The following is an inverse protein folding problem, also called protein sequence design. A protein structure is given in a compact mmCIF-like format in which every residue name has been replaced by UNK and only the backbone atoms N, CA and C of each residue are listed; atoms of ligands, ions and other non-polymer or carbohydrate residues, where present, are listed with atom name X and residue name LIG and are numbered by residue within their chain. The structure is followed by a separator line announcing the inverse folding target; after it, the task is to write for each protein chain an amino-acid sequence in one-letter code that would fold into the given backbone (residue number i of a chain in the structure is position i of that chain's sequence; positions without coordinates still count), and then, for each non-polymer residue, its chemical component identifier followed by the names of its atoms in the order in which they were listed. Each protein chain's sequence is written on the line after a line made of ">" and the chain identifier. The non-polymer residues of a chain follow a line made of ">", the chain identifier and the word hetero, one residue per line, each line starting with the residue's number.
data_IF_583418861160
#
_entry.id   IF_583418861160
#
_cell.length_a   1.000
_cell.length_b   1.000
_cell.length_c   1.000
_cell.angle_alpha   90.00
_cell.angle_beta   90.00
_cell.angle_gamma   90.00
#
_symmetry.space_group_name_H-M   'P 1'
#
loop_
_entity.id
_entity.type
_entity.pdbx_description
1 polymer ?
#
# COMPACT_ATOMS: atom_id res chain seq x y z
N UNK A 1 -25.50 27.67 59.50
CA UNK A 1 -24.24 28.25 58.17
C UNK A 1 -23.23 27.20 58.54
N UNK A 2 -23.08 26.20 58.06
CA UNK A 2 -22.02 24.77 57.16
C UNK A 2 -21.35 24.75 55.98
N UNK A 3 -20.34 25.56 55.38
CA UNK A 3 -19.77 25.33 54.28
C UNK A 3 -19.15 23.81 54.04
N UNK A 4 -19.92 22.85 53.49
CA UNK A 4 -18.94 22.01 52.69
C UNK A 4 -18.46 22.27 51.42
N UNK A 5 -16.93 22.39 51.84
CA UNK A 5 -15.47 22.51 50.71
C UNK A 5 -15.86 21.04 49.41
N UNK A 6 -16.20 21.04 48.51
CA UNK A 6 -15.60 19.70 47.47
C UNK A 6 -14.27 19.47 47.30
N UNK A 7 -13.88 18.06 47.70
CA UNK A 7 -12.65 17.24 47.33
C UNK A 7 -12.78 17.80 45.82
N UNK A 8 -11.58 18.58 45.09
CA UNK A 8 -11.12 17.92 43.78
C UNK A 8 -10.17 16.48 43.82
N UNK A 9 -10.92 15.68 43.24
CA UNK A 9 -10.06 14.36 43.27
C UNK A 9 -9.41 14.99 41.73
N UNK A 10 -7.61 15.35 41.92
CA UNK A 10 -7.06 15.13 40.34
C UNK A 10 -7.25 13.86 39.88
N UNK A 11 -7.92 13.49 38.83
CA UNK A 11 -7.68 12.04 37.76
C UNK A 11 -6.37 12.74 37.99
N UNK A 12 -5.24 12.49 37.62
CA UNK A 12 -3.97 11.62 36.58
C UNK A 12 -4.49 11.13 35.87
N UNK A 13 -4.27 11.96 34.37
CA UNK A 13 -4.69 11.30 33.07
C UNK A 13 -3.51 10.30 32.82
N UNK A 14 -2.95 9.44 32.86
CA UNK A 14 -2.19 8.29 32.58
C UNK A 14 -2.23 8.86 30.96
N UNK A 15 -1.44 9.75 30.62
CA UNK A 15 -0.63 9.38 29.37
C UNK A 15 -0.68 8.64 28.37
N UNK A 16 -1.37 7.56 28.25
CA UNK A 16 -1.06 6.26 26.95
C UNK A 16 0.06 7.13 26.37
N UNK A 17 0.95 6.14 25.63
CA UNK A 17 2.14 6.48 24.69
C UNK A 17 1.22 6.86 23.76
N UNK A 18 1.70 8.04 22.78
CA UNK A 18 0.91 8.66 21.77
C UNK A 18 1.00 6.93 20.76
N UNK A 19 -0.30 6.41 21.15
CA UNK A 19 -0.45 5.43 20.17
C UNK A 19 -0.16 5.80 17.77
N UNK A 20 -0.37 6.94 17.94
CA UNK A 20 -0.41 7.89 16.76
C UNK A 20 1.22 7.36 16.06
N UNK A 21 2.20 7.47 17.05
CA UNK A 21 4.17 8.21 16.99
C UNK A 21 4.25 6.14 16.34
N UNK A 22 3.45 5.42 16.44
CA UNK A 22 3.94 4.40 16.13
C UNK A 22 3.35 4.10 14.50
N UNK A 23 1.62 4.09 14.86
CA UNK A 23 0.96 4.02 13.37
C UNK A 23 1.87 4.35 11.87
N UNK A 24 2.81 4.95 11.80
CA UNK A 24 3.10 5.73 10.46
C UNK A 24 4.16 4.88 10.26
N UNK A 25 4.74 4.51 11.58
CA UNK A 25 6.18 2.75 10.94
C UNK A 25 5.72 1.91 10.47
N UNK A 26 4.32 1.51 11.38
CA UNK A 26 3.66 0.26 10.90
C UNK A 26 2.66 0.59 9.30
N UNK A 27 2.59 1.62 9.09
CA UNK A 27 2.01 1.54 7.14
C UNK A 27 3.02 1.44 6.62
N UNK A 28 4.29 2.14 6.74
CA UNK A 28 5.38 2.11 5.94
C UNK A 28 6.05 1.30 5.91
N UNK A 29 6.11 0.05 6.90
CA UNK A 29 6.80 -1.44 6.88
C UNK A 29 5.62 -1.90 5.96
N UNK A 30 4.28 -1.71 6.43
CA UNK A 30 3.30 -2.84 5.33
C UNK A 30 3.69 -2.17 3.72
N UNK A 31 3.36 -0.61 3.28
CA UNK A 31 3.80 -0.81 2.35
C UNK A 31 5.12 -0.70 1.59
N UNK A 32 6.01 -0.89 2.04
CA UNK A 32 7.43 -1.39 1.75
C UNK A 32 7.66 -3.12 1.99
N UNK A 33 6.63 -3.86 2.70
CA UNK A 33 6.75 -5.12 3.07
C UNK A 33 6.50 -5.78 1.24
N UNK A 34 4.63 -5.35 0.77
CA UNK A 34 4.07 -5.46 -0.26
C UNK A 34 4.82 -4.89 -1.36
N UNK A 35 5.37 -3.97 -1.88
CA UNK A 35 5.81 -3.99 -2.74
C UNK A 35 7.16 -4.80 -2.70
N UNK A 36 7.95 -4.58 -1.53
CA UNK A 36 9.21 -5.56 -2.00
C UNK A 36 8.94 -7.17 -2.36
N UNK A 37 7.72 -7.57 -1.81
CA UNK A 37 6.59 -9.15 -2.69
C UNK A 37 6.92 -9.02 -3.57
N UNK A 38 6.42 -8.07 -4.52
CA UNK A 38 6.79 -7.88 -5.95
C UNK A 38 7.95 -8.03 -6.79
N UNK A 39 9.27 -7.23 -5.86
CA UNK A 39 10.71 -7.62 -5.76
C UNK A 39 10.62 -8.70 -6.48
N UNK A 40 10.68 -9.61 -5.14
CA UNK A 40 11.25 -10.69 -4.85
C UNK A 40 10.31 -11.66 -5.67
N UNK A 41 8.83 -11.75 -6.57
CA UNK A 41 8.12 -12.44 -7.80
C UNK A 41 9.08 -12.00 -8.58
N UNK A 42 9.81 -10.34 -9.13
CA UNK A 42 10.71 -10.90 -10.10
C UNK A 42 11.90 -10.95 -10.01
N UNK A 43 12.61 -11.41 -9.24
CA UNK A 43 13.79 -11.77 -8.88
C UNK A 43 14.09 -13.44 -9.08
N UNK A 44 13.08 -13.76 -8.40
CA UNK A 44 12.65 -15.44 -8.11
C UNK A 44 12.21 -16.42 -8.67
N UNK A 45 10.59 -15.71 -9.02
CA UNK A 45 9.47 -16.67 -9.74
C UNK A 45 9.46 -16.64 -11.03
N UNK A 46 9.67 -15.26 -11.86
CA UNK A 46 9.62 -14.70 -13.03
C UNK A 46 11.01 -14.97 -13.62
N UNK A 47 11.35 -15.72 -14.74
CA UNK A 47 12.76 -15.50 -15.23
C UNK A 47 12.83 -15.25 -16.69
N UNK A 48 11.47 -14.85 -17.42
CA UNK A 48 11.76 -14.03 -18.39
C UNK A 48 10.70 -12.93 -18.83
N UNK A 49 10.57 -11.83 -19.74
CA UNK A 49 10.29 -10.91 -19.35
C UNK A 49 8.70 -11.07 -20.22
N UNK A 50 8.97 -12.14 -21.14
CA UNK A 50 7.44 -12.34 -21.87
C UNK A 50 6.37 -13.16 -20.74
N UNK A 51 6.71 -13.33 -19.85
CA UNK A 51 5.96 -13.90 -18.73
C UNK A 51 5.15 -12.73 -17.77
N UNK A 52 5.45 -11.40 -18.25
CA UNK A 52 5.01 -9.83 -17.54
C UNK A 52 3.72 -9.28 -18.68
N UNK A 53 3.82 -10.06 -20.04
CA UNK A 53 2.88 -9.84 -20.80
C UNK A 53 1.27 -10.59 -21.34
N UNK A 54 1.99 -12.20 -21.00
CA UNK A 54 0.83 -13.20 -21.10
C UNK A 54 -0.33 -12.57 -20.34
N UNK A 55 -1.26 -12.62 -21.21
CA UNK A 55 -2.47 -12.32 -21.40
C UNK A 55 -3.40 -13.02 -20.85
N UNK A 56 -4.08 -12.69 -19.41
CA UNK A 56 -4.89 -13.93 -18.12
C UNK A 56 -6.14 -14.76 -19.17
N UNK A 57 -5.90 -16.19 -19.41
CA UNK A 57 -7.71 -16.49 -19.32
C UNK A 57 -8.72 -16.10 -18.58
N UNK A 58 -8.34 -16.07 -17.28
CA UNK A 58 -9.79 -15.71 -15.95
C UNK A 58 -9.96 -14.45 -15.82
N UNK A 59 -8.79 -13.45 -16.28
CA UNK A 59 -8.79 -12.49 -16.13
C UNK A 59 -8.78 -11.18 -17.59
N UNK A 60 -9.52 -11.29 -18.43
CA UNK A 60 -9.26 -10.73 -20.04
C UNK A 60 -8.95 -9.30 -19.61
N UNK A 61 -7.98 -9.24 -20.94
CA UNK A 61 -7.34 -7.82 -20.86
C UNK A 61 -6.08 -7.34 -19.90
N UNK A 62 -6.13 -8.26 -18.45
CA UNK A 62 -5.00 -8.99 -17.46
C UNK A 62 -3.00 -9.11 -17.83
N UNK A 63 -2.88 -8.60 -17.34
CA UNK A 63 -1.43 -8.95 -17.35
C UNK A 63 -0.57 -8.87 -15.89
N UNK A 64 0.89 -9.69 -15.67
CA UNK A 64 1.46 -9.28 -14.49
C UNK A 64 1.66 -7.98 -14.72
N UNK A 65 2.51 -7.25 -15.52
CA UNK A 65 3.41 -6.31 -15.89
C UNK A 65 1.94 -4.79 -15.46
N UNK A 66 1.34 -5.13 -16.16
CA UNK A 66 -0.08 -3.84 -15.99
C UNK A 66 -0.41 -4.16 -14.75
N UNK A 67 -0.73 -5.19 -13.76
CA UNK A 67 -1.21 -4.88 -12.45
C UNK A 67 0.22 -4.65 -11.36
N UNK A 68 1.62 -4.85 -12.07
CA UNK A 68 2.25 -4.10 -11.35
C UNK A 68 2.64 -2.96 -11.34
N UNK A 69 2.32 -2.24 -12.74
CA UNK A 69 2.56 -0.93 -12.61
C UNK A 69 1.76 -0.01 -12.00
N UNK A 70 -0.06 -0.89 -12.13
CA UNK A 70 -0.71 0.23 -11.55
C UNK A 70 -1.29 0.05 -10.07
N UNK A 71 -0.64 -0.90 -8.86
CA UNK A 71 -0.76 -1.12 -7.51
C UNK A 71 0.30 0.12 -7.52
N UNK A 72 1.70 -0.12 -8.09
CA UNK A 72 2.79 0.91 -8.11
C UNK A 72 2.38 1.97 -8.26
N UNK A 73 1.59 2.64 -8.89
CA UNK A 73 1.14 4.21 -9.41
C UNK A 73 0.34 4.66 -8.45
N UNK A 74 -0.25 3.79 -7.53
CA UNK A 74 -1.16 4.47 -6.27
C UNK A 74 -0.54 5.21 -5.01
N UNK A 75 0.89 4.40 -5.23
CA UNK A 75 2.07 4.96 -4.31
C UNK A 75 2.44 6.13 -4.89
N UNK A 76 3.27 5.84 -6.40
CA UNK A 76 3.60 7.34 -6.64
C UNK A 76 3.02 8.29 -7.37
N UNK A 77 1.90 8.50 -7.05
CA UNK A 77 0.35 9.53 -7.36
C UNK A 77 0.45 10.01 -5.94
N UNK A 78 0.32 9.31 -5.01
CA UNK A 78 -0.01 10.15 -3.50
C UNK A 78 1.20 10.89 -2.83
N UNK A 79 2.11 10.27 -3.37
CA UNK A 79 3.42 10.18 -3.07
C UNK A 79 4.01 12.22 -3.68
N UNK A 80 3.81 11.59 -4.95
CA UNK A 80 3.70 13.40 -5.77
C UNK A 80 2.68 14.31 -5.10
N UNK A 81 1.62 13.80 -4.81
CA UNK A 81 0.50 15.31 -4.23
C UNK A 81 1.07 15.16 -2.75
N UNK A 82 2.12 14.50 -2.11
CA UNK A 82 1.62 15.01 -1.01
C UNK A 82 3.00 15.84 -0.48
N UNK A 83 4.16 15.48 -1.58
CA UNK A 83 5.36 16.20 -1.96
C UNK A 83 5.69 18.05 -2.79
N UNK A 84 4.05 17.83 -3.70
CA UNK A 84 3.43 18.92 -4.10
C UNK A 84 3.28 20.18 -3.49
N UNK A 85 3.38 21.60 -3.91
CA UNK A 85 3.01 22.67 -3.26
C UNK A 85 1.30 22.36 -3.19
N UNK A 86 1.03 22.74 -1.67
CA UNK A 86 -0.79 22.60 -1.59
C UNK A 86 -0.88 24.22 -2.63
N UNK A 87 -2.75 23.74 -2.60
CA UNK A 87 -3.60 22.44 -2.31
C UNK A 87 -3.17 21.27 -2.83
N UNK A 88 -3.45 20.20 -1.87
CA UNK A 88 -3.53 18.62 -2.32
C UNK A 88 -4.38 18.06 -3.23
N UNK A 89 -4.12 17.81 -4.14
CA UNK A 89 -5.35 17.27 -5.48
C UNK A 89 -4.82 16.13 -5.58
N UNK A 90 -5.74 15.17 -4.78
CA UNK A 90 -5.17 13.49 -5.78
C UNK A 90 -6.27 12.80 -6.76
N UNK A 91 -5.92 12.16 -7.52
CA UNK A 91 -6.36 11.47 -8.40
C UNK A 91 -5.88 9.64 -9.13
N UNK A 92 -6.01 9.13 -8.79
CA UNK A 92 -5.38 7.65 -9.27
C UNK A 92 -6.21 7.33 -10.80
N UNK A 93 -7.01 8.22 -11.33
CA UNK A 93 -7.41 7.78 -13.14
C UNK A 93 -6.42 8.23 -13.47
N UNK A 94 -5.05 9.40 -13.35
CA UNK A 94 -4.14 10.11 -14.10
C UNK A 94 -3.19 8.67 -14.69
N UNK A 95 -3.65 8.10 -16.09
CA UNK A 95 -2.32 7.53 -16.62
C UNK A 95 -0.69 7.84 -16.90
N UNK A 96 0.31 7.02 -16.16
CA UNK A 96 1.53 7.62 -16.66
C UNK A 96 1.97 7.02 -18.51
N UNK A 97 1.72 7.60 -18.93
CA UNK A 97 2.50 7.03 -20.64
C UNK A 97 3.83 6.38 -20.95
N UNK A 98 4.38 5.82 -21.46
CA UNK A 98 5.39 4.84 -21.47
C UNK A 98 5.63 3.90 -20.43
N UNK A 99 5.53 2.78 -20.23
CA UNK A 99 5.56 2.20 -19.14
C UNK A 99 6.44 0.62 -19.07
N UNK A 100 7.98 0.90 -19.66
CA UNK A 100 8.88 -0.35 -20.04
C UNK A 100 8.51 -1.24 -18.71
N UNK A 101 7.85 -1.28 -17.33
CA UNK A 101 8.01 -1.74 -16.00
C UNK A 101 6.43 -2.84 -16.98
N UNK A 102 6.06 -2.76 -17.67
CA UNK A 102 4.96 -3.26 -18.35
C UNK A 102 5.22 -4.90 -18.97
N UNK A 103 6.37 -4.60 -19.84
CA UNK A 103 6.95 -5.80 -20.25
C UNK A 103 8.57 -5.96 -19.86
N UNK A 104 9.20 -5.34 -18.92
CA UNK A 104 11.01 -5.90 -18.75
C UNK A 104 10.66 -5.92 -16.91
N UNK A 105 11.16 -6.94 -16.96
CA UNK A 105 11.77 -7.28 -15.56
C UNK A 105 12.35 -6.49 -14.43
N UNK A 106 13.46 -5.86 -15.35
CA UNK A 106 14.63 -5.31 -15.14
C UNK A 106 13.95 -3.69 -14.47
N UNK A 107 13.47 -3.37 -15.59
CA UNK A 107 12.64 -2.09 -15.52
C UNK A 107 11.68 -1.96 -14.47
N UNK A 108 10.90 -2.76 -14.62
CA UNK A 108 9.43 -3.48 -13.12
C UNK A 108 10.60 -3.09 -11.79
N UNK A 109 11.79 -3.76 -11.70
CA UNK A 109 12.70 -4.02 -10.30
C UNK A 109 12.41 -2.75 -10.01
N UNK A 110 13.84 -2.03 -10.76
CA UNK A 110 13.79 -0.91 -10.59
C UNK A 110 12.71 0.43 -9.98
N UNK A 111 11.50 0.26 -11.01
CA UNK A 111 10.66 1.32 -10.76
C UNK A 111 10.26 0.84 -9.12
N UNK A 112 9.71 -0.75 -8.79
CA UNK A 112 9.55 -0.61 -7.66
C UNK A 112 10.90 -0.65 -6.20
N UNK A 113 11.62 -0.62 -6.65
CA UNK A 113 12.79 0.24 -5.16
C UNK A 113 12.69 1.34 -5.13
N UNK A 114 12.93 1.83 -6.38
CA UNK A 114 12.71 3.13 -6.22
C UNK A 114 11.32 3.73 -5.76
N UNK A 115 10.65 3.85 -5.66
CA UNK A 115 9.06 3.93 -5.20
C UNK A 115 9.15 3.93 -3.93
N UNK A 116 10.17 2.38 -2.91
CA UNK A 116 9.98 1.82 -1.84
C UNK A 116 10.77 3.12 -0.99
N UNK A 117 11.72 3.26 -2.00
CA UNK A 117 13.21 4.57 -1.12
C UNK A 117 12.14 5.66 -0.87
N UNK A 118 11.28 6.44 -1.96
CA UNK A 118 10.74 7.58 -2.19
C UNK A 118 9.52 6.99 -0.77
N UNK A 119 9.24 5.96 -0.66
CA UNK A 119 8.02 5.66 0.67
C UNK A 119 9.11 6.26 2.24
N UNK A 120 10.31 5.76 2.16
CA UNK A 120 11.28 5.87 3.09
C UNK A 120 11.30 7.52 3.09
N UNK A 121 11.22 8.06 2.73
CA UNK A 121 12.04 9.63 2.61
C UNK A 121 10.71 10.16 2.69
N UNK A 122 9.61 10.52 1.95
CA UNK A 122 8.25 10.90 2.22
C UNK A 122 7.41 10.70 3.39
N UNK A 123 7.32 9.40 3.67
CA UNK A 123 6.18 8.75 4.87
C UNK A 123 6.62 9.55 6.18
N UNK A 124 7.75 9.86 6.64
CA UNK A 124 8.46 9.93 7.95
C UNK A 124 8.06 11.60 7.95
N UNK A 125 7.99 12.56 7.31
CA UNK A 125 8.84 13.74 6.59
C UNK A 125 7.23 14.38 6.49
N UNK A 126 6.26 13.47 6.19
CA UNK A 126 4.90 13.80 6.13
C UNK A 126 3.88 14.18 7.17
N UNK A 127 2.81 15.03 7.55
CA UNK A 127 1.89 15.09 7.82
C UNK A 127 0.96 13.97 8.22
N UNK A 128 0.50 13.35 8.57
CA UNK A 128 0.10 12.44 8.75
C UNK A 128 -1.66 12.21 8.76
N UNK A 129 -2.37 13.11 9.30
CA UNK A 129 -3.39 14.04 9.22
C UNK A 129 -3.67 14.86 8.19
N UNK A 130 -3.06 14.67 7.12
CA UNK A 130 -2.73 16.42 5.75
C UNK A 130 -4.17 15.89 5.30
N UNK A 131 -5.04 16.78 5.31
CA UNK A 131 -6.09 16.86 4.08
C UNK A 131 -5.41 16.57 3.16
N UNK A 132 -6.45 15.54 2.36
CA UNK A 132 -5.98 15.55 0.76
C UNK A 132 -7.26 15.17 0.04
N UNK A 133 -7.99 16.36 -1.30
CA UNK A 133 -9.25 16.11 -1.63
C UNK A 133 -8.55 15.28 -3.19
N UNK A 134 -9.50 14.25 -3.28
CA UNK A 134 -9.58 13.07 -3.94
C UNK A 134 -10.56 13.24 -4.95
N UNK A 135 -10.24 13.18 -6.46
CA UNK A 135 -11.10 13.06 -7.11
C UNK A 135 -11.02 11.66 -8.09
N UNK A 136 -11.96 11.25 -8.55
CA UNK A 136 -12.27 9.87 -8.68
C UNK A 136 -13.48 10.16 -9.82
N UNK A 137 -13.00 9.17 -10.86
CA UNK A 137 -14.44 8.82 -11.67
C UNK A 137 -14.63 7.50 -11.68
N UNK A 138 -15.98 7.53 -11.68
CA UNK A 138 -16.73 6.30 -11.77
C UNK A 138 -18.33 5.84 -11.70
N UNK A 139 -18.97 6.36 -13.31
CA UNK A 139 -18.07 6.63 -14.34
C UNK A 139 -18.04 8.12 -14.26
N UNK A 140 -19.30 9.07 -13.09
CA UNK A 140 -19.10 10.14 -12.97
C UNK A 140 -18.11 10.62 -12.01
N UNK A 141 -17.87 12.12 -13.00
CA UNK A 141 -17.13 12.84 -11.31
C UNK A 141 -17.39 12.95 -9.72
N UNK A 142 -16.60 12.44 -9.18
CA UNK A 142 -16.48 12.81 -7.70
C UNK A 142 -15.74 13.22 -7.12
N UNK A 143 -15.78 13.77 -5.46
CA UNK A 143 -14.89 14.53 -4.95
C UNK A 143 -15.25 13.84 -3.33
N UNK A 144 -14.07 13.63 -2.77
CA UNK A 144 -14.21 12.89 -1.64
C UNK A 144 -13.07 14.06 -0.86
N UNK A 145 -13.36 14.42 0.69
CA UNK A 145 -12.06 14.33 1.01
C UNK A 145 -11.74 13.00 2.07
N UNK A 146 -10.30 13.31 2.17
CA UNK A 146 -9.57 12.18 2.95
C UNK A 146 -8.08 12.66 3.22
N UNK A 147 -7.17 11.85 4.26
CA UNK A 147 -6.33 12.13 4.57
C UNK A 147 -4.51 11.26 4.09
N UNK A 148 -3.27 12.38 3.64
CA UNK A 148 -2.76 11.43 3.61
C UNK A 148 -2.54 9.95 4.47
N UNK A 149 -2.65 9.51 5.65
CA UNK A 149 -2.36 8.03 6.50
C UNK A 149 -3.53 7.40 5.63
N UNK A 150 -4.80 7.52 5.53
CA UNK A 150 -5.83 7.04 4.85
C UNK A 150 -5.50 6.32 3.62
N UNK A 151 -4.83 7.11 2.23
CA UNK A 151 -4.64 7.12 1.36
C UNK A 151 -3.52 6.18 1.44
N UNK A 152 -2.62 6.22 2.26
CA UNK A 152 -1.03 5.17 2.37
C UNK A 152 -1.56 4.05 2.64
N UNK A 153 -2.43 3.70 3.68
CA UNK A 153 -3.07 2.04 4.04
C UNK A 153 -4.08 1.97 2.73
N UNK A 154 -4.85 2.90 2.24
CA UNK A 154 -5.63 1.90 1.16
C UNK A 154 -4.47 1.94 -0.53
N UNK A 155 -3.28 2.07 0.02
CA UNK A 155 -2.29 2.02 -1.52
C UNK A 155 -2.10 0.54 -1.16
N UNK A 156 -1.54 0.70 0.29
CA UNK A 156 -1.56 -1.15 0.85
C UNK A 156 -2.02 -2.19 0.12
N UNK A 157 -3.74 -2.02 0.55
CA UNK A 157 -5.04 -2.66 0.63
C UNK A 157 -4.63 -3.05 -1.02
N UNK A 158 -4.90 -2.16 -1.53
CA UNK A 158 -5.18 -1.88 -3.47
C UNK A 158 -3.82 -3.14 -3.72
N UNK A 159 -2.44 -2.63 -2.96
CA UNK A 159 -1.35 -3.38 -3.89
C UNK A 159 -1.92 -5.02 -3.88
N UNK A 160 -2.24 -5.14 -2.36
CA UNK A 160 -2.32 -6.56 -2.07
C UNK A 160 -3.43 -7.20 -2.54
N UNK A 161 -4.70 -6.28 -3.39
CA UNK A 161 -5.85 -6.70 -3.87
C UNK A 161 -4.84 -7.08 -5.51
N UNK A 162 -4.07 -6.55 -6.30
CA UNK A 162 -3.51 -6.84 -7.40
C UNK A 162 -2.61 -8.07 -7.15
N UNK A 163 -1.98 -8.16 -6.13
CA UNK A 163 -1.12 -9.48 -6.19
C UNK A 163 -1.89 -10.69 -6.45
N UNK A 164 -3.56 -10.70 -5.35
CA UNK A 164 -3.94 -11.54 -5.63
C UNK A 164 -4.37 -11.99 -6.59
N UNK A 165 -4.30 -10.87 -7.94
CA UNK A 165 -4.71 -10.98 -9.16
C UNK A 165 -3.62 -11.55 -10.04
N UNK A 166 -2.36 -11.35 -10.05
CA UNK A 166 -1.03 -11.58 -10.68
C UNK A 166 -0.52 -13.06 -9.60
N UNK A 167 -1.34 -13.86 -8.42
CA UNK A 167 -1.02 -15.01 -7.94
C UNK A 167 -2.18 -16.01 -9.60
N UNK A 168 -2.81 -15.55 -9.58
CA UNK A 168 -3.84 -16.06 -10.39
C UNK A 168 -3.38 -16.09 -11.84
N UNK A 169 -3.15 -15.18 -12.21
CA UNK A 169 -2.10 -15.51 -13.42
C UNK A 169 -0.64 -16.11 -14.19
N UNK A 170 0.21 -16.40 -12.55
CA UNK A 170 1.18 -16.85 -12.40
C UNK A 170 1.03 -18.54 -12.43
N UNK A 171 -0.24 -18.57 -11.54
CA UNK A 171 -1.06 -20.27 -11.52
C UNK A 171 -1.53 -20.81 -13.19
N UNK A 172 -1.85 -19.99 -14.18
CA UNK A 172 -2.48 -20.15 -14.98
C UNK A 172 -1.18 -20.54 -16.21
N UNK A 173 0.05 -20.03 -15.89
CA UNK A 173 1.75 -20.30 -16.43
C UNK A 173 2.12 -21.70 -15.65
N UNK A 174 1.42 -22.49 -15.11
CA UNK A 174 1.42 -23.45 -14.17
C UNK A 174 2.60 -23.07 -13.69
N UNK A 175 3.52 -21.81 -13.33
CA UNK A 175 4.44 -21.17 -12.19
C UNK A 175 3.49 -21.51 -10.61
N UNK A 176 4.77 -21.33 -10.12
CA UNK A 176 4.39 -21.01 -8.27
C UNK A 176 4.72 -20.21 -7.99
N UNK A 177 4.38 -19.36 -6.92
CA UNK A 177 4.90 -18.22 -6.51
C UNK A 177 5.68 -18.40 -5.11
N UNK A 178 6.88 -18.32 -4.88
CA UNK A 178 7.51 -18.99 -3.76
C UNK A 178 6.98 -17.98 -1.97
N UNK A 179 6.88 -17.37 -2.28
CA UNK A 179 6.06 -16.47 -1.29
C UNK A 179 4.37 -17.45 -1.40
N UNK A 180 4.23 -17.99 -0.16
CA UNK A 180 2.91 -18.68 0.10
C UNK A 180 1.96 -17.57 0.61
N UNK A 181 2.39 -16.48 1.44
CA UNK A 181 1.46 -15.36 1.40
C UNK A 181 1.65 -14.00 0.64
N UNK A 182 2.20 -14.85 -0.78
CA UNK A 182 1.80 -13.39 -1.50
C UNK A 182 0.64 -13.15 -2.28
N UNK A 183 -0.24 -11.91 -1.96
CA UNK A 183 -1.31 -11.77 -2.41
C UNK A 183 -2.56 -12.08 -1.23
N UNK A 184 -2.23 -12.25 0.01
CA UNK A 184 -3.33 -12.57 0.85
C UNK A 184 -3.01 -11.10 1.77
N UNK A 185 -4.20 -10.97 2.14
CA UNK A 185 -4.35 -9.45 3.27
C UNK A 185 -3.50 -9.60 4.57
N UNK A 186 -2.91 -8.77 5.15
CA UNK A 186 -2.39 -8.64 6.36
C UNK A 186 -3.46 -9.27 7.62
N UNK A 187 -4.64 -8.96 7.37
CA UNK A 187 -5.35 -9.38 8.78
C UNK A 187 -6.20 -10.74 8.45
N UNK A 188 -5.94 -11.42 7.21
CA UNK A 188 -6.52 -12.75 6.90
C UNK A 188 -5.02 -13.55 7.44
N UNK A 189 -3.72 -12.92 7.22
CA UNK A 189 -2.90 -13.69 7.67
C UNK A 189 -2.53 -14.16 9.24
N UNK A 190 -2.81 -12.53 9.94
CA UNK A 190 -2.79 -12.73 11.57
C UNK A 190 -4.41 -13.40 11.91
N UNK A 191 -5.27 -13.59 11.38
CA UNK A 191 -6.44 -14.48 11.82
C UNK A 191 -6.09 -15.83 11.47
N UNK A 192 -4.89 -16.19 10.62
CA UNK A 192 -4.64 -17.63 10.86
C UNK A 192 -3.54 -17.99 11.19
N UNK A 193 -2.84 -17.12 11.56
CA UNK A 193 -1.62 -17.79 12.99
C UNK A 193 -0.70 -18.01 12.02
N UNK A 194 -0.57 -17.51 10.90
CA UNK A 194 0.89 -17.58 9.77
C UNK A 194 2.14 -17.09 10.14
N UNK A 195 2.43 -17.62 10.21
CA UNK A 195 4.30 -16.99 10.49
C UNK A 195 4.79 -16.41 9.42
N UNK A 196 4.32 -15.03 8.78
CA UNK A 196 4.66 -14.39 7.95
C UNK A 196 5.54 -12.86 8.36
N UNK A 197 6.09 -12.27 7.62
CA UNK A 197 6.01 -11.10 8.08
C UNK A 197 5.27 -9.85 7.86
N UNK A 198 4.08 -9.93 7.74
CA UNK A 198 2.84 -9.51 7.32
C UNK A 198 1.59 -10.56 8.49
N UNK A 199 2.24 -11.50 8.83
CA UNK A 199 0.99 -12.53 9.56
C UNK A 199 1.13 -12.20 11.27
N UNK A 200 2.23 -11.69 11.82
CA UNK A 200 2.58 -11.17 13.42
C UNK A 200 1.88 -9.86 13.21
N UNK A 201 1.05 -9.55 14.43
CA UNK A 201 0.34 -8.80 15.07
C UNK A 201 1.49 -7.80 15.76
N UNK A 202 1.55 -6.65 15.34
CA UNK A 202 3.09 -5.87 15.82
C UNK A 202 2.25 -5.26 17.66
N UNK A 203 0.78 -5.39 17.74
CA UNK A 203 0.12 -4.33 18.62
C UNK A 203 -1.13 -5.37 18.72
N UNK A 204 -1.14 -5.39 20.22
CA UNK A 204 -2.88 -6.23 20.56
C UNK A 204 -3.85 -5.03 20.62
N UNK A 205 -4.82 -5.60 19.62
CA UNK A 205 -5.67 -4.42 19.85
C UNK A 205 -6.85 -4.51 20.90
#
# INVERSE_FOLDING_TARGET
>A
MSYSQPSLLSSSMNAQPDENAENWKNLLFVAQTVLQQAVDLLDHDLQQDEQLTVSSEYLPGSTIGKHLRHAREHFELLLTCITSPPPYVLNYDVRIRNTPMETSRAAARTALLETIQRLQDVVPTSNWNEPVTLNAVTPFPQTFQTTFARELWFGGLHCIHHWSMIRVIVGEMKLKVSDDCFGFAPSTLVSSGREHSLGKTMAKI
#
